data_IF_745465617977
#
_entry.id   IF_745465617977
#
_cell.length_a   1.000
_cell.length_b   1.000
_cell.length_c   1.000
_cell.angle_alpha   90.00
_cell.angle_beta   90.00
_cell.angle_gamma   90.00
#
_symmetry.space_group_name_H-M   'P 1'
#
loop_
_entity.id
_entity.type
_entity.pdbx_description
1 polymer ?
#
# COMPACT_ATOMS: atom_id res chain seq x y z
N UNK A 1 -12.90 -7.19 -1.88
CA UNK A 1 -11.80 -5.75 -2.21
C UNK A 1 -12.55 -4.34 -2.47
N UNK A 2 -12.45 -3.68 -1.50
CA UNK A 2 -12.42 -2.36 -1.02
C UNK A 2 -11.78 -1.43 -1.36
N UNK A 3 -10.54 -1.60 -1.17
CA UNK A 3 -9.68 -0.54 -1.61
C UNK A 3 -8.25 -1.66 -2.28
N UNK A 4 -7.65 -0.72 -3.57
CA UNK A 4 -6.33 -0.78 -3.61
C UNK A 4 -5.06 0.23 -3.70
N UNK A 5 -4.13 0.22 -3.07
CA UNK A 5 -3.35 1.57 -3.00
C UNK A 5 -2.02 1.17 -3.13
N UNK A 6 -1.68 1.09 -4.61
CA UNK A 6 -0.44 0.84 -4.66
C UNK A 6 0.55 2.07 -4.42
N UNK A 7 1.75 1.45 -3.77
CA UNK A 7 2.44 2.06 -3.21
C UNK A 7 3.94 1.92 -3.74
N UNK A 8 4.90 3.40 -4.30
CA UNK A 8 6.31 2.52 -4.73
C UNK A 8 6.86 3.07 -3.63
N UNK A 9 7.98 2.23 -3.19
CA UNK A 9 9.03 2.28 -2.14
C UNK A 9 10.95 2.60 -2.22
N UNK A 10 11.15 3.34 -1.68
CA UNK A 10 12.89 3.10 -1.86
C UNK A 10 13.25 2.66 -0.43
N UNK A 11 13.91 1.78 -0.78
CA UNK A 11 14.34 0.86 0.56
C UNK A 11 15.67 1.12 0.97
N UNK A 12 16.50 1.45 2.27
CA UNK A 12 17.63 1.43 2.44
C UNK A 12 17.58 0.35 3.40
N UNK A 13 18.26 -1.05 3.14
CA UNK A 13 19.25 -1.73 4.06
C UNK A 13 17.61 -2.38 4.73
N UNK A 14 16.31 -3.17 3.82
CA UNK A 14 15.42 -3.53 3.99
C UNK A 14 13.88 -2.24 4.80
N UNK A 15 14.71 -1.19 4.95
CA UNK A 15 13.88 -0.03 5.30
C UNK A 15 13.27 0.63 4.90
N UNK A 16 12.01 1.16 4.35
CA UNK A 16 11.49 2.24 3.57
C UNK A 16 11.68 3.40 4.24
N UNK A 17 13.03 4.07 3.13
CA UNK A 17 12.79 5.55 3.39
C UNK A 17 12.09 6.93 2.99
N UNK A 18 11.18 6.30 1.90
CA UNK A 18 10.84 7.36 1.13
C UNK A 18 9.86 6.93 0.14
N UNK A 19 8.72 6.80 0.08
CA UNK A 19 7.31 6.31 -0.57
C UNK A 19 7.08 7.00 -1.08
N UNK A 20 5.81 7.13 -2.23
CA UNK A 20 4.63 7.64 -2.93
C UNK A 20 3.79 6.76 -3.34
N UNK A 21 2.25 7.61 -2.75
CA UNK A 21 1.64 6.92 -3.33
C UNK A 21 1.18 6.98 -4.77
N UNK A 22 0.71 5.29 -5.68
CA UNK A 22 0.71 5.53 -7.15
C UNK A 22 -0.95 4.98 -7.12
N UNK A 23 -0.96 5.47 -8.83
CA UNK A 23 -2.01 4.90 -9.70
C UNK A 23 -1.93 3.89 -10.60
N UNK A 24 -0.89 3.02 -10.16
CA UNK A 24 -0.82 2.22 -11.39
C UNK A 24 -1.85 1.21 -11.70
N UNK A 25 -2.01 1.31 -12.84
CA UNK A 25 -3.25 -0.10 -13.53
C UNK A 25 -2.90 -1.31 -13.47
N UNK A 26 -1.61 -1.82 -13.86
CA UNK A 26 -1.38 -3.31 -13.88
C UNK A 26 -1.10 -3.83 -12.22
N UNK A 27 -0.98 -3.17 -11.40
CA UNK A 27 -1.05 -3.60 -10.20
C UNK A 27 -2.23 -3.36 -9.64
N UNK A 28 -2.96 -2.39 -9.88
CA UNK A 28 -4.32 -2.45 -9.68
C UNK A 28 -5.10 -3.67 -9.86
N UNK A 29 -4.82 -4.28 -11.52
CA UNK A 29 -5.88 -5.12 -11.83
C UNK A 29 -5.11 -6.42 -11.43
N UNK A 30 -3.89 -6.67 -11.06
CA UNK A 30 -3.48 -8.00 -10.59
C UNK A 30 -3.86 -8.08 -9.19
N UNK A 31 -4.03 -6.71 -8.41
CA UNK A 31 -4.51 -6.85 -6.70
C UNK A 31 -6.11 -7.13 -7.18
N UNK A 32 -6.72 -6.68 -7.78
CA UNK A 32 -8.04 -7.23 -8.24
C UNK A 32 -8.19 -8.94 -8.77
N UNK A 33 -7.37 -9.39 -9.26
CA UNK A 33 -7.48 -10.85 -9.96
C UNK A 33 -7.12 -11.78 -8.65
N UNK A 34 -6.08 -11.57 -8.17
CA UNK A 34 -5.31 -11.78 -6.89
C UNK A 34 -6.45 -12.18 -5.48
N UNK A 35 -7.38 -11.27 -5.52
CA UNK A 35 -7.93 -11.06 -4.46
C UNK A 35 -9.44 -12.40 -4.57
N UNK A 36 -9.55 -12.55 -5.77
CA UNK A 36 -10.66 -13.13 -6.37
C UNK A 36 -10.23 -14.72 -5.56
N UNK A 37 -9.03 -14.67 -6.00
CA UNK A 37 -8.17 -16.29 -5.32
C UNK A 37 -7.92 -16.13 -3.77
N UNK A 38 -7.43 -14.73 -3.39
CA UNK A 38 -6.91 -15.43 -1.98
C UNK A 38 -8.33 -14.92 -1.16
N UNK A 39 -9.46 -14.32 -1.45
CA UNK A 39 -10.47 -14.05 -0.41
C UNK A 39 -10.66 -13.17 0.85
N UNK A 40 -9.43 -12.59 1.21
CA UNK A 40 -8.85 -12.33 2.98
C UNK A 40 -10.29 -11.16 2.96
N UNK A 41 -10.04 -11.17 3.95
CA UNK A 41 -11.53 -10.52 4.72
C UNK A 41 -10.89 -9.28 5.54
N UNK A 42 -9.62 -9.28 5.40
CA UNK A 42 -9.08 -8.09 5.94
C UNK A 42 -7.98 -7.48 5.47
N UNK A 43 -7.32 -6.63 6.04
CA UNK A 43 -6.49 -5.34 5.14
C UNK A 43 -4.88 -6.60 5.18
N UNK A 44 -4.35 -6.46 4.02
CA UNK A 44 -3.07 -7.04 3.50
C UNK A 44 -1.93 -6.33 2.95
N UNK A 45 -0.78 -6.25 2.71
CA UNK A 45 0.05 -5.83 2.05
C UNK A 45 0.86 -6.42 1.52
N UNK A 46 0.68 -6.38 -0.32
CA UNK A 46 1.64 -7.44 -1.58
C UNK A 46 2.48 -6.32 -1.39
N UNK A 47 3.95 -7.11 -1.72
CA UNK A 47 4.81 -6.50 -1.95
C UNK A 47 5.72 -7.06 -3.52
N UNK A 48 5.80 -6.16 -4.38
CA UNK A 48 6.09 -6.95 -5.70
C UNK A 48 7.14 -5.93 -6.29
N UNK A 49 7.40 -6.34 -7.39
CA UNK A 49 8.31 -5.20 -8.47
C UNK A 49 7.42 -5.39 -10.02
N UNK A 50 6.96 -4.36 -10.37
CA UNK A 50 6.65 -4.06 -11.41
C UNK A 50 7.96 -3.86 -12.84
N UNK A 51 8.05 -4.80 -13.63
CA UNK A 51 9.00 -4.90 -14.77
C UNK A 51 8.53 -3.45 -15.07
N UNK A 52 9.91 -3.53 -16.31
CA UNK A 52 9.45 -2.34 -17.26
C UNK A 52 8.53 -2.77 -18.84
N UNK A 53 8.20 -4.09 -18.60
CA UNK A 53 6.93 -4.50 -19.44
C UNK A 53 5.52 -4.27 -18.31
N UNK A 54 5.89 -4.08 -17.37
CA UNK A 54 4.12 -3.70 -16.89
C UNK A 54 3.86 -4.96 -16.12
N UNK A 55 4.61 -6.26 -15.90
CA UNK A 55 4.22 -7.19 -15.34
C UNK A 55 4.60 -7.09 -13.62
N UNK A 56 3.88 -7.63 -13.07
CA UNK A 56 3.56 -7.62 -11.46
C UNK A 56 4.44 -8.90 -11.05
N UNK A 57 5.54 -8.87 -10.46
CA UNK A 57 5.71 -9.91 -9.98
C UNK A 57 5.83 -10.04 -8.56
N UNK A 58 5.04 -10.71 -7.89
CA UNK A 58 5.27 -10.64 -6.31
C UNK A 58 6.07 -11.54 -5.89
N UNK A 59 6.52 -11.33 -4.16
CA UNK A 59 7.18 -11.55 -3.60
C UNK A 59 7.49 -11.89 -2.27
N UNK A 60 6.26 -11.25 -1.68
CA UNK A 60 5.79 -11.09 -0.34
C UNK A 60 4.15 -10.68 -0.14
N UNK A 61 3.44 -11.85 0.85
CA UNK A 61 2.23 -10.97 1.08
C UNK A 61 2.19 -11.19 2.95
N UNK A 62 1.75 -10.13 3.77
CA UNK A 62 2.01 -9.92 4.73
C UNK A 62 0.27 -9.50 5.06
N UNK A 63 -0.22 -10.63 5.48
CA UNK A 63 -1.94 -10.21 6.11
C UNK A 63 -1.73 -8.87 7.49
N UNK A 64 -1.24 -7.76 7.43
CA UNK A 64 -1.52 -6.68 8.60
C UNK A 64 -0.85 -5.51 7.21
N UNK A 65 -1.16 -4.42 7.88
CA UNK A 65 -0.86 -3.55 7.81
C UNK A 65 0.75 -2.60 7.64
N UNK A 66 1.07 -2.04 7.10
CA UNK A 66 2.32 -1.81 6.33
C UNK A 66 2.51 -0.43 7.18
N UNK A 67 3.50 -0.68 6.75
CA UNK A 67 5.13 0.66 7.89
C UNK A 67 4.46 2.09 6.97
N UNK A 68 4.12 1.91 5.62
CA UNK A 68 3.74 2.94 4.94
C UNK A 68 2.04 3.02 4.69
N UNK A 69 1.49 2.68 5.64
CA UNK A 69 -0.15 2.43 6.19
C UNK A 69 -0.82 3.93 5.91
N UNK A 70 0.20 5.06 6.72
CA UNK A 70 -0.12 6.34 7.24
C UNK A 70 -0.30 7.18 5.55
N UNK A 71 0.30 6.81 4.37
CA UNK A 71 0.08 7.33 3.32
C UNK A 71 -1.37 6.98 2.50
N UNK A 72 -1.85 5.87 2.43
CA UNK A 72 -2.81 5.43 2.52
C UNK A 72 -4.02 5.58 2.83
N UNK A 73 -3.92 6.29 4.60
CA UNK A 73 -5.04 7.38 5.10
C UNK A 73 -4.78 8.58 4.83
N UNK A 74 -4.02 9.14 3.89
CA UNK A 74 -3.37 10.52 3.71
C UNK A 74 -4.38 10.29 2.27
N UNK A 75 -4.54 9.55 1.53
CA UNK A 75 -5.43 9.63 0.19
C UNK A 75 -6.70 9.73 0.65
N UNK A 76 -7.36 10.09 1.60
CA UNK A 76 -8.80 9.77 2.13
C UNK A 76 -9.61 8.27 2.66
N UNK A 77 -8.24 7.58 2.06
CA UNK A 77 -9.07 6.37 2.77
C UNK A 77 -9.28 5.96 4.44
N UNK A 78 -10.32 5.68 4.70
CA UNK A 78 -10.98 5.55 5.66
C UNK A 78 -11.28 4.10 6.51
N UNK A 79 -10.16 3.39 6.73
CA UNK A 79 -10.50 1.67 6.98
C UNK A 79 -11.90 1.26 7.33
N UNK A 80 -12.09 2.30 8.43
CA UNK A 80 -13.36 1.90 9.19
C UNK A 80 -14.63 2.12 9.09
N UNK A 81 -14.83 3.67 8.01
CA UNK A 81 -16.03 3.41 7.56
C UNK A 81 -16.27 2.28 6.24
N UNK A 82 -15.21 2.77 5.42
CA UNK A 82 -15.18 1.55 4.66
C UNK A 82 -15.13 -0.21 4.87
N UNK A 83 -15.58 -0.41 5.76
CA UNK A 83 -15.92 -1.61 6.15
C UNK A 83 -17.38 -1.47 6.44
N UNK A 84 -17.79 -0.71 6.12
CA UNK A 84 -19.75 -0.49 6.50
C UNK A 84 -20.45 -0.33 4.83
N UNK A 85 -21.38 -1.29 5.04
CA UNK A 85 -22.14 -0.83 3.72
C UNK A 85 -21.75 -1.66 2.41
N UNK A 86 -22.63 -1.58 1.43
CA UNK A 86 -21.95 -2.47 -0.09
C UNK A 86 -21.22 -1.72 -0.57
N UNK A 87 -20.23 -2.69 -1.28
CA UNK A 87 -18.88 -2.35 -1.91
C UNK A 87 -19.84 -1.28 -3.65
N UNK A 88 -19.74 -0.54 -3.84
CA UNK A 88 -20.16 0.12 -4.69
C UNK A 88 -19.26 0.01 -5.87
N UNK A 89 -17.97 0.95 -5.40
CA UNK A 89 -16.52 1.02 -6.37
C UNK A 89 -15.55 0.50 -5.73
N UNK A 90 -14.23 0.10 -6.40
CA UNK A 90 -12.88 -0.38 -5.31
C UNK A 90 -12.19 1.39 -5.66
N UNK A 91 -11.78 1.44 -4.28
CA UNK A 91 -11.06 3.12 -3.81
C UNK A 91 -9.64 2.97 -4.69
N UNK A 92 -9.24 3.43 -5.41
CA UNK A 92 -7.65 3.72 -5.42
C UNK A 92 -7.51 5.25 -5.70
N UNK A 93 -6.36 5.73 -5.18
CA UNK A 93 -5.42 7.39 -5.23
C UNK A 93 -6.10 7.96 -5.84
N UNK A 94 -6.50 9.21 -5.74
CA UNK A 94 -6.70 10.21 -7.00
C UNK A 94 -5.39 11.09 -7.24
N UNK A 95 -5.00 11.30 -5.84
CA UNK A 95 -3.70 12.08 -5.40
C UNK A 95 -2.39 11.31 -5.19
N UNK A 96 -1.35 12.04 -5.29
CA UNK A 96 -0.28 11.50 -5.12
C UNK A 96 0.40 12.02 -3.85
N UNK A 97 0.45 11.15 -2.88
CA UNK A 97 1.10 11.16 -1.28
C UNK A 97 2.52 10.97 -1.40
N UNK A 98 3.17 11.56 -0.83
CA UNK A 98 4.67 11.47 -0.27
C UNK A 98 5.30 11.34 0.50
N UNK A 99 6.18 10.18 1.20
CA UNK A 99 6.37 9.90 2.52
C UNK A 99 7.89 10.11 2.69
N UNK A 100 8.40 11.14 3.09
CA UNK A 100 10.01 10.87 3.56
C UNK A 100 9.97 10.41 5.18
N UNK A 101 11.06 9.71 5.72
CA UNK A 101 11.57 9.34 6.78
C UNK A 101 12.38 9.70 7.14
N UNK A 102 12.31 10.92 8.48
CA UNK A 102 13.73 11.15 8.81
C UNK A 102 13.69 10.56 10.28
N UNK A 103 14.97 10.59 10.80
CA UNK A 103 15.28 9.71 12.22
C UNK A 103 15.99 10.81 13.25
N UNK A 104 15.65 10.90 14.06
CA UNK A 104 16.24 11.73 15.18
C UNK A 104 16.86 11.13 16.35
N UNK A 105 17.94 11.80 16.41
CA UNK A 105 18.40 11.06 17.87
C UNK A 105 18.31 12.07 19.02
N UNK A 106 17.80 11.33 20.27
CA UNK A 106 17.76 12.01 21.52
C UNK A 106 18.86 11.17 21.98
N UNK A 107 19.58 12.48 22.55
CA UNK A 107 20.72 12.07 23.57
C UNK A 107 19.97 12.03 25.19
N UNK A 108 20.32 11.74 25.78
CA UNK A 108 20.09 11.82 27.51
C UNK A 108 20.97 11.49 28.38
N UNK A 109 20.78 12.71 29.38
CA UNK A 109 22.51 12.24 30.13
C UNK A 109 21.62 10.66 31.00
N UNK A 110 22.39 9.73 31.53
CA UNK A 110 22.26 9.38 32.21
C UNK A 110 21.63 9.41 33.67
#
# INVERSE_FOLDING_TARGET
LRAVIPVKVDLKRGVTIRAETDNEPAIIDYVKKFHKCFKATSVYNIQCMLTDTRDVIPFEINPRISTTFCLAISTGFDPIRMNEGPITNIFTPQIIYKLQRNWMNTITKP
#
